data_IF_894501222712
#
_entry.id   IF_894501222712
#
_cell.length_a   1.000
_cell.length_b   1.000
_cell.length_c   1.000
_cell.angle_alpha   90.00
_cell.angle_beta   90.00
_cell.angle_gamma   90.00
#
_symmetry.space_group_name_H-M   'P 1'
#
loop_
_entity.id
_entity.type
_entity.pdbx_description
1 polymer ?
#
# COMPACT_ATOMS: atom_id res chain seq x y z
N UNK A 1 4.91 28.42 -2.08
CA UNK A 1 4.78 28.59 -0.59
C UNK A 1 6.12 29.29 -0.24
N UNK A 2 7.56 28.18 -0.24
CA UNK A 2 8.96 28.93 -0.28
C UNK A 2 9.07 30.53 -1.42
N UNK A 3 8.61 30.13 -2.30
CA UNK A 3 8.97 31.25 -3.80
C UNK A 3 8.23 32.59 -3.31
N UNK A 4 6.95 32.88 -2.40
CA UNK A 4 6.17 33.66 -2.22
C UNK A 4 6.89 34.56 -0.55
N UNK A 5 7.91 33.83 0.02
CA UNK A 5 8.87 34.20 0.97
C UNK A 5 10.33 34.84 0.41
N UNK A 6 10.58 34.48 -0.55
CA UNK A 6 12.00 34.40 -1.52
C UNK A 6 11.37 35.80 -2.60
N UNK A 7 10.17 35.87 -2.71
CA UNK A 7 9.72 37.40 -3.19
C UNK A 7 8.93 38.38 -2.43
N UNK A 8 8.91 38.23 -1.67
CA UNK A 8 8.47 39.38 -0.46
C UNK A 8 9.56 39.92 -0.34
N UNK A 9 10.91 39.19 0.20
CA UNK A 9 11.88 39.64 0.65
C UNK A 9 12.94 40.27 -0.57
N UNK A 10 12.56 40.08 -1.58
CA UNK A 10 12.98 40.28 -3.18
C UNK A 10 12.24 41.99 -3.35
N UNK A 11 10.70 42.75 -2.92
CA UNK A 11 10.35 43.55 -2.75
C UNK A 11 11.12 44.33 -2.05
N UNK A 12 11.21 43.95 -0.44
CA UNK A 12 11.95 45.03 0.28
C UNK A 12 13.37 45.20 -0.38
N UNK A 13 14.02 44.35 -1.02
CA UNK A 13 15.51 44.86 -1.55
C UNK A 13 15.43 45.92 -2.93
N UNK A 14 14.05 45.25 -3.59
CA UNK A 14 14.72 46.17 -4.82
C UNK A 14 13.52 47.39 -4.57
N UNK A 15 12.89 47.80 -3.34
CA UNK A 15 12.35 49.13 -2.89
C UNK A 15 13.18 49.42 -2.64
N UNK A 16 14.87 49.18 -1.40
CA UNK A 16 15.72 49.95 -0.72
C UNK A 16 16.51 50.27 -1.91
N UNK A 17 16.61 49.30 -3.52
CA UNK A 17 17.53 50.19 -3.95
C UNK A 17 17.14 50.71 -5.19
N UNK A 18 15.84 51.36 -5.00
CA UNK A 18 15.16 52.48 -5.25
C UNK A 18 15.17 53.83 -4.96
N UNK A 19 15.56 53.43 -3.76
CA UNK A 19 15.50 54.46 -2.79
C UNK A 19 17.01 55.58 -2.26
N UNK A 20 18.05 54.38 -2.57
CA UNK A 20 19.32 54.67 -2.90
C UNK A 20 19.59 54.85 -4.48
N UNK A 21 19.17 54.43 -5.51
CA UNK A 21 19.07 54.86 -6.61
C UNK A 21 17.99 54.91 -7.48
N UNK A 22 17.23 56.08 -7.90
CA UNK A 22 15.90 56.28 -8.22
C UNK A 22 15.87 56.32 -9.25
N UNK A 23 16.26 55.39 -10.39
CA UNK A 23 15.57 54.95 -12.12
C UNK A 23 14.59 54.09 -12.32
N UNK A 24 14.19 54.63 -13.44
CA UNK A 24 13.34 53.89 -14.11
C UNK A 24 13.49 52.25 -14.25
N UNK A 25 14.79 51.64 -14.35
CA UNK A 25 15.49 49.92 -14.65
C UNK A 25 14.80 49.55 -12.95
N UNK A 26 15.42 50.43 -11.77
CA UNK A 26 15.20 50.06 -10.24
C UNK A 26 13.48 49.57 -10.33
N UNK A 27 12.44 50.86 -10.78
CA UNK A 27 11.26 50.99 -10.27
C UNK A 27 10.88 50.07 -11.13
N UNK A 28 11.43 49.31 -12.72
CA UNK A 28 11.08 48.21 -13.44
C UNK A 28 11.56 47.21 -12.75
N UNK A 29 12.16 46.87 -11.70
CA UNK A 29 12.52 45.75 -10.61
C UNK A 29 11.45 45.67 -10.22
N UNK A 30 11.40 46.79 -9.23
CA UNK A 30 10.20 46.68 -8.23
C UNK A 30 9.03 46.40 -8.53
N UNK A 31 8.42 47.00 -9.50
CA UNK A 31 6.91 46.49 -9.91
C UNK A 31 6.87 44.98 -10.68
N UNK A 32 7.75 44.87 -11.35
CA UNK A 32 8.32 43.27 -11.57
C UNK A 32 8.13 41.89 -10.40
N UNK A 33 8.83 42.64 -9.32
CA UNK A 33 9.08 42.15 -7.96
C UNK A 33 7.04 42.16 -8.07
N UNK A 34 6.56 42.88 -7.41
CA UNK A 34 5.21 43.00 -7.01
C UNK A 34 4.02 42.24 -7.97
N UNK A 35 4.14 42.14 -9.18
CA UNK A 35 3.52 41.78 -9.88
C UNK A 35 3.53 39.99 -9.79
N UNK A 36 4.82 39.49 -9.93
CA UNK A 36 5.52 38.31 -9.63
C UNK A 36 4.77 38.02 -7.91
N UNK A 37 4.75 38.50 -6.79
CA UNK A 37 4.50 38.14 -5.81
C UNK A 37 2.84 37.95 -6.10
N UNK A 38 2.07 38.77 -6.46
CA UNK A 38 0.74 38.57 -6.66
C UNK A 38 0.33 37.75 -7.28
N UNK A 39 0.95 36.96 -8.70
CA UNK A 39 1.00 35.73 -9.43
C UNK A 39 1.26 34.50 -8.13
N UNK A 40 1.94 34.49 -7.37
CA UNK A 40 1.96 33.72 -6.67
C UNK A 40 0.82 33.66 -5.52
N UNK A 41 0.64 34.68 -4.88
CA UNK A 41 -0.54 34.76 -3.77
C UNK A 41 -1.82 34.01 -4.77
N UNK A 42 -2.15 34.14 -6.20
CA UNK A 42 -2.80 33.26 -6.58
C UNK A 42 -3.03 31.90 -6.97
N UNK A 43 -1.91 31.25 -6.67
CA UNK A 43 -1.22 30.12 -6.90
C UNK A 43 -1.15 29.25 -5.62
N UNK A 44 -1.18 29.93 -4.47
CA UNK A 44 -1.14 29.49 -3.16
C UNK A 44 -3.09 29.36 -2.65
N UNK A 45 -3.73 29.98 -3.40
CA UNK A 45 -5.48 30.13 -2.75
C UNK A 45 -5.66 28.46 -3.03
N UNK A 46 -4.93 27.57 -4.49
CA UNK A 46 -5.21 26.25 -4.50
C UNK A 46 -4.94 25.49 -3.39
N UNK A 47 -4.35 25.92 -2.74
CA UNK A 47 -3.50 24.74 -1.24
C UNK A 47 -4.69 24.65 -0.40
N UNK A 48 -5.82 25.93 -0.02
CA UNK A 48 -7.22 25.99 0.79
C UNK A 48 -7.56 24.48 1.09
N UNK A 49 -7.72 24.29 2.15
CA UNK A 49 -8.26 23.14 2.88
C UNK A 49 -9.09 23.45 3.73
N UNK A 50 -9.92 22.47 4.71
CA UNK A 50 -10.49 22.66 5.88
C UNK A 50 -9.76 22.75 7.22
N UNK A 51 -8.51 22.62 6.96
CA UNK A 51 -8.02 22.45 8.13
C UNK A 51 -6.63 23.83 8.02
N UNK A 52 -6.69 24.47 6.91
CA UNK A 52 -5.56 25.95 6.69
C UNK A 52 -6.29 27.42 6.50
N UNK A 53 -7.62 26.80 6.06
CA UNK A 53 -8.41 28.09 5.49
C UNK A 53 -7.95 29.33 6.35
N UNK A 54 -8.14 29.28 7.67
CA UNK A 54 -7.71 30.46 8.31
C UNK A 54 -6.62 31.20 8.12
N UNK A 55 -5.85 30.27 8.48
CA UNK A 55 -4.04 30.49 8.10
C UNK A 55 -3.50 30.94 6.82
N UNK A 56 -4.22 30.72 5.67
CA UNK A 56 -3.90 30.96 4.67
C UNK A 56 -5.09 32.26 4.58
N UNK A 57 -5.95 32.06 4.41
CA UNK A 57 -6.73 33.66 4.63
C UNK A 57 -5.94 34.85 5.10
N UNK A 58 -5.19 34.55 6.66
CA UNK A 58 -3.91 36.04 6.86
C UNK A 58 -2.83 35.64 5.93
N UNK A 59 -2.25 35.07 5.48
CA UNK A 59 -1.19 34.72 4.84
C UNK A 59 -1.48 35.69 3.14
N UNK A 60 -2.79 35.38 2.96
CA UNK A 60 -2.57 35.86 1.76
C UNK A 60 -2.89 37.43 2.27
N UNK A 61 -3.87 38.16 3.33
CA UNK A 61 -3.67 39.41 3.34
C UNK A 61 -2.64 39.82 4.10
N UNK A 62 -1.27 39.29 4.32
CA UNK A 62 0.08 39.70 4.63
C UNK A 62 0.28 40.35 3.27
N UNK A 63 -0.01 39.38 2.45
CA UNK A 63 0.84 39.37 0.88
C UNK A 63 0.20 41.15 0.42
N UNK A 64 -0.84 41.06 0.77
CA UNK A 64 -1.76 42.11 -0.01
C UNK A 64 -0.99 43.85 0.91
N UNK A 65 -1.03 43.44 2.69
CA UNK A 65 -0.92 44.40 2.88
C UNK A 65 0.92 44.42 2.69
N UNK A 66 1.75 43.45 2.21
CA UNK A 66 3.11 44.23 2.02
C UNK A 66 3.07 45.23 0.46
N UNK A 67 2.31 45.08 -0.12
CA UNK A 67 2.38 45.49 -1.48
C UNK A 67 1.73 46.78 -1.51
N UNK A 68 0.64 46.91 -0.57
CA UNK A 68 0.00 48.13 -0.45
C UNK A 68 1.17 49.03 0.20
N UNK A 69 1.61 48.39 1.43
CA UNK A 69 2.62 49.46 2.53
C UNK A 69 4.24 49.69 1.15
N UNK A 70 4.45 48.67 0.75
CA UNK A 70 5.74 49.22 -0.44
C UNK A 70 5.19 50.46 -1.11
N UNK A 71 3.98 50.40 -1.56
CA UNK A 71 3.57 51.45 -2.47
C UNK A 71 3.30 52.62 -1.78
N UNK A 72 2.58 52.54 -0.51
CA UNK A 72 2.90 54.42 0.01
C UNK A 72 4.13 54.85 0.52
N UNK A 73 5.45 53.52 1.21
CA UNK A 73 6.89 54.01 1.12
C UNK A 73 7.02 54.74 -0.30
N UNK A 74 6.75 54.39 -1.33
CA UNK A 74 6.90 54.29 -2.59
C UNK A 74 6.92 56.15 -2.76
N UNK A 75 5.31 56.18 -2.77
CA UNK A 75 4.35 57.49 -2.46
C UNK A 75 5.45 58.41 -1.95
N UNK A 76 5.27 58.41 -0.47
CA UNK A 76 5.94 59.48 0.55
C UNK A 76 8.04 59.45 -0.16
N UNK A 77 8.24 58.77 -0.31
CA UNK A 77 9.25 59.04 -0.82
C UNK A 77 9.42 60.13 -2.17
N UNK A 78 8.84 59.71 -2.90
CA UNK A 78 9.19 61.14 -3.84
C UNK A 78 8.09 62.12 -4.09
N UNK A 79 7.49 62.32 -2.60
CA UNK A 79 7.09 63.39 -2.15
C UNK A 79 7.73 64.45 -1.08
N UNK A 80 9.03 63.16 -1.42
CA UNK A 80 9.95 64.50 -0.21
C UNK A 80 9.85 63.54 1.07
N UNK A 81 8.69 63.10 1.67
CA UNK A 81 8.71 62.52 3.37
C UNK A 81 9.45 61.28 3.52
N UNK A 82 10.65 62.05 4.09
CA UNK A 82 11.60 60.86 4.26
C UNK A 82 11.47 60.05 5.48
N UNK A 83 10.73 60.99 6.91
CA UNK A 83 10.23 60.29 7.91
C UNK A 83 9.08 59.13 7.38
N UNK A 84 7.99 59.55 7.22
CA UNK A 84 6.70 58.98 6.47
C UNK A 84 7.40 57.45 5.91
N UNK A 85 8.31 57.83 4.78
CA UNK A 85 8.80 56.83 4.17
C UNK A 85 9.44 55.57 4.74
N UNK A 86 10.32 56.32 5.00
CA UNK A 86 10.91 55.18 6.22
C UNK A 86 10.46 54.51 7.09
N UNK A 87 9.46 55.00 7.70
CA UNK A 87 8.54 54.28 8.39
C UNK A 87 7.47 53.18 7.79
N UNK A 88 6.81 53.65 6.92
CA UNK A 88 6.23 52.28 5.29
C UNK A 88 7.30 51.59 5.99
N UNK A 89 8.50 51.78 5.10
CA UNK A 89 9.34 50.79 4.44
C UNK A 89 9.59 49.88 5.73
N UNK A 90 9.99 50.00 6.87
CA UNK A 90 9.95 49.31 8.20
C UNK A 90 8.63 48.82 8.94
N UNK A 91 7.66 49.38 8.21
CA UNK A 91 6.73 48.41 8.47
C UNK A 91 6.63 47.26 7.25
N UNK A 92 6.56 47.40 5.59
CA UNK A 92 6.96 46.56 4.89
C UNK A 92 7.61 45.55 5.45
N UNK A 93 8.78 46.14 5.73
CA UNK A 93 10.11 45.09 6.26
C UNK A 93 9.51 43.64 7.28
N UNK A 94 8.78 44.95 8.19
CA UNK A 94 8.15 43.60 9.44
C UNK A 94 7.01 42.89 8.38
N UNK A 95 6.45 43.03 7.86
CA UNK A 95 5.25 42.35 7.19
C UNK A 95 5.89 41.12 6.28
N UNK A 96 6.96 41.51 5.36
CA UNK A 96 8.07 40.64 4.62
C UNK A 96 8.47 39.18 5.95
N UNK A 97 8.89 39.87 7.50
CA UNK A 97 9.06 38.84 8.06
C UNK A 97 8.06 37.81 8.52
N UNK A 98 6.67 38.44 8.55
CA UNK A 98 5.75 37.88 9.26
C UNK A 98 4.75 36.74 7.89
N UNK A 99 5.35 37.35 6.68
CA UNK A 99 5.33 36.27 6.03
C UNK A 99 6.11 34.97 5.78
N UNK A 100 7.08 35.07 6.11
CA UNK A 100 7.95 34.04 6.19
C UNK A 100 7.89 33.42 7.44
N UNK A 101 7.77 33.47 8.51
CA UNK A 101 7.32 33.04 9.69
C UNK A 101 5.79 32.62 9.48
N UNK A 102 4.74 32.80 8.56
CA UNK A 102 3.93 32.27 8.63
C UNK A 102 4.06 31.35 7.44
N UNK A 103 4.91 31.24 6.47
CA UNK A 103 5.33 30.20 5.72
C UNK A 103 5.84 28.84 6.21
N UNK A 104 6.69 29.40 7.41
CA UNK A 104 7.08 28.14 8.09
C UNK A 104 6.17 27.68 8.83
N UNK A 105 5.14 28.07 9.50
CA UNK A 105 3.99 27.39 10.06
C UNK A 105 3.27 26.38 9.00
N UNK A 106 3.00 27.22 7.93
CA UNK A 106 1.83 26.34 7.46
C UNK A 106 2.24 25.22 6.76
N UNK A 107 4.15 25.23 6.36
CA UNK A 107 4.52 24.27 5.85
C UNK A 107 4.74 22.97 7.58
N UNK A 108 4.74 23.84 8.45
CA UNK A 108 4.93 23.02 9.71
C UNK A 108 3.57 22.05 9.72
N UNK A 109 2.24 22.85 9.79
CA UNK A 109 0.94 22.40 10.06
C UNK A 109 0.60 20.85 8.96
N UNK A 110 0.79 21.36 7.86
CA UNK A 110 0.96 20.19 6.65
C UNK A 110 1.92 19.46 7.08
N UNK A 111 3.47 19.27 7.28
CA UNK A 111 3.53 18.13 7.89
C UNK A 111 3.49 17.40 9.12
N UNK A 112 2.64 17.78 10.07
CA UNK A 112 2.26 17.73 10.79
C UNK A 112 1.32 17.02 10.86
N UNK A 113 -0.19 17.50 9.99
CA UNK A 113 -0.80 16.63 9.44
C UNK A 113 -0.71 15.02 8.93
N UNK A 114 0.32 15.27 7.83
CA UNK A 114 0.80 14.06 7.62
C UNK A 114 0.90 13.08 8.46
N UNK A 115 1.95 13.38 9.32
CA UNK A 115 2.77 12.40 10.87
C UNK A 115 1.24 11.60 11.43
N UNK A 116 -0.17 12.35 11.11
CA UNK A 116 -1.19 12.05 12.21
C UNK A 116 -1.59 11.01 11.21
N UNK A 117 -1.71 11.15 10.44
CA UNK A 117 -2.04 10.94 9.02
C UNK A 117 -1.40 9.39 9.08
N UNK A 118 -0.69 9.42 9.06
CA UNK A 118 0.49 8.14 9.00
C UNK A 118 0.43 7.40 10.26
N UNK A 119 0.53 8.28 11.37
CA UNK A 119 0.45 7.31 12.45
C UNK A 119 -1.21 6.83 12.58
N UNK A 120 -2.11 7.68 12.01
CA UNK A 120 -3.48 6.98 11.85
C UNK A 120 -3.20 5.73 11.56
N UNK A 121 -2.95 5.70 9.66
CA UNK A 121 -2.89 4.17 9.47
C UNK A 121 -1.98 3.70 10.06
N UNK A 122 -0.94 3.70 10.52
CA UNK A 122 -0.20 2.41 11.18
C UNK A 122 -0.62 2.24 12.76
N UNK A 123 -1.75 2.91 13.33
CA UNK A 123 -2.33 2.67 14.69
C UNK A 123 -3.54 1.89 14.02
N UNK A 124 -4.41 1.73 13.11
CA UNK A 124 -5.15 0.66 12.61
C UNK A 124 -4.54 -0.38 12.01
N UNK A 125 -3.51 -0.57 11.77
CA UNK A 125 -2.77 -1.66 11.28
C UNK A 125 -2.48 -2.90 12.26
N UNK A 126 -2.86 -2.25 13.39
CA UNK A 126 -3.06 -3.51 14.21
C UNK A 126 -4.39 -4.65 13.99
N UNK A 127 -5.35 -3.69 13.38
CA UNK A 127 -6.65 -4.75 13.22
C UNK A 127 -6.22 -5.69 12.03
N UNK A 128 -5.60 -4.98 10.69
CA UNK A 128 -5.10 -5.84 9.66
C UNK A 128 -4.04 -6.74 9.91
N UNK A 129 -3.44 -6.86 10.86
CA UNK A 129 -2.10 -7.86 11.88
C UNK A 129 -3.23 -8.95 12.29
N UNK A 130 -4.09 -8.72 12.99
CA UNK A 130 -4.65 -9.61 13.74
C UNK A 130 -6.00 -10.66 12.59
N UNK A 131 -6.46 -9.68 11.40
CA UNK A 131 -7.14 -10.45 10.35
C UNK A 131 -5.97 -11.43 9.98
N UNK A 132 -4.72 -10.74 9.19
CA UNK A 132 -3.92 -11.71 9.01
C UNK A 132 -3.42 -12.70 9.38
N UNK A 133 -3.06 -12.62 10.64
CA UNK A 133 -2.96 -14.38 11.98
C UNK A 133 -4.27 -14.77 11.94
N UNK A 134 -5.97 -14.49 11.81
CA UNK A 134 -6.79 -15.07 11.78
C UNK A 134 -6.65 -15.86 10.45
N UNK A 135 -6.48 -15.71 9.49
CA UNK A 135 -6.90 -16.06 8.03
C UNK A 135 -5.99 -16.87 8.10
N UNK A 136 -4.64 -16.57 8.32
CA UNK A 136 -3.26 -17.72 8.58
C UNK A 136 -3.71 -19.36 9.32
N UNK A 137 -4.54 -18.88 10.61
CA UNK A 137 -4.95 -19.89 11.39
C UNK A 137 -5.80 -20.84 10.52
N UNK A 138 -6.95 -19.88 9.74
CA UNK A 138 -8.06 -20.39 9.08
C UNK A 138 -7.70 -21.42 7.92
N UNK A 139 -6.44 -20.76 7.10
CA UNK A 139 -5.55 -21.93 6.39
C UNK A 139 -5.07 -22.84 6.40
N UNK A 140 -4.06 -22.86 8.01
CA UNK A 140 -3.27 -23.92 8.34
C UNK A 140 -4.37 -24.83 8.98
N UNK A 141 -5.66 -24.17 9.26
CA UNK A 141 -6.58 -25.60 9.59
C UNK A 141 -7.02 -25.93 9.11
N UNK A 142 -7.77 -25.78 7.75
CA UNK A 142 -8.21 -26.00 6.37
C UNK A 142 -7.44 -26.89 5.91
N UNK A 143 -5.94 -26.69 5.67
CA UNK A 143 -4.96 -27.69 5.39
C UNK A 143 -4.89 -28.78 6.00
N UNK A 144 -4.95 -28.91 7.30
CA UNK A 144 -4.49 -29.90 8.09
C UNK A 144 -5.61 -31.16 8.62
N UNK A 145 -7.48 -30.10 8.12
CA UNK A 145 -8.55 -30.92 8.17
C UNK A 145 -8.20 -31.68 6.80
N UNK A 146 -7.99 -31.46 5.60
CA UNK A 146 -7.97 -31.76 3.97
C UNK A 146 -6.66 -33.16 3.70
N UNK A 147 -5.44 -32.46 4.50
CA UNK A 147 -4.67 -33.46 4.57
C UNK A 147 -5.20 -34.92 5.35
N UNK A 148 -5.68 -34.63 6.67
CA UNK A 148 -6.23 -35.61 7.43
C UNK A 148 -7.47 -36.48 6.45
N UNK A 149 -8.28 -35.60 5.80
CA UNK A 149 -9.06 -36.52 4.85
C UNK A 149 -8.61 -37.67 3.88
N UNK A 150 -7.88 -36.96 3.16
CA UNK A 150 -6.98 -37.05 1.77
C UNK A 150 -6.26 -38.74 2.51
N UNK A 151 -5.72 -38.78 3.85
CA UNK A 151 -4.86 -39.47 4.58
C UNK A 151 -5.87 -41.12 4.88
N UNK A 152 -7.38 -40.52 4.71
CA UNK A 152 -8.01 -41.82 5.66
C UNK A 152 -9.10 -42.60 4.18
N UNK A 153 -9.63 -41.41 3.41
CA UNK A 153 -10.42 -41.88 2.33
C UNK A 153 -9.06 -42.21 0.71
N UNK A 154 -8.29 -41.64 0.92
CA UNK A 154 -7.22 -42.16 -0.52
C UNK A 154 -6.14 -42.79 0.55
N UNK A 155 -5.06 -42.27 1.03
CA UNK A 155 -3.38 -42.91 1.19
C UNK A 155 -3.88 -44.09 2.16
N UNK A 156 -4.65 -44.09 2.85
CA UNK A 156 -5.24 -45.59 3.87
C UNK A 156 -5.23 -46.70 3.19
N UNK A 157 -6.38 -46.55 2.23
CA UNK A 157 -7.38 -47.26 1.53
C UNK A 157 -5.88 -47.83 0.32
N UNK A 158 -5.45 -47.23 -0.64
CA UNK A 158 -4.49 -47.07 -1.71
C UNK A 158 -3.05 -48.03 -0.65
N UNK A 159 -2.87 -47.75 0.50
CA UNK A 159 -1.74 -48.24 0.98
C UNK A 159 -2.50 -50.07 1.41
N UNK A 160 -3.34 -49.95 1.60
CA UNK A 160 -3.76 -51.64 2.54
C UNK A 160 -4.23 -52.45 0.58
N UNK A 161 -4.52 -51.57 -0.24
CA UNK A 161 -4.31 -52.65 -2.04
C UNK A 161 -3.23 -52.56 -2.00
N UNK A 162 -1.73 -51.62 -1.90
CA UNK A 162 -0.59 -52.08 -2.18
C UNK A 162 0.06 -53.39 -1.61
N UNK A 163 -0.17 -53.44 0.18
CA UNK A 163 -0.22 -54.46 0.88
C UNK A 163 -0.85 -55.66 0.34
N UNK A 164 -1.76 -55.83 -0.05
CA UNK A 164 -2.75 -57.36 -0.38
C UNK A 164 -1.96 -57.64 -1.70
N UNK A 165 -1.61 -56.75 -2.98
CA UNK A 165 -0.67 -56.53 -3.96
C UNK A 165 0.25 -57.51 -3.84
N UNK A 166 1.22 -56.89 -2.93
CA UNK A 166 2.44 -57.58 -2.37
C UNK A 166 2.20 -59.11 -1.70
N UNK A 167 1.20 -59.34 -0.73
CA UNK A 167 0.95 -60.80 -0.67
C UNK A 167 0.43 -61.59 -2.03
N UNK A 168 -0.51 -60.83 -2.15
CA UNK A 168 -0.85 -61.71 -3.66
C UNK A 168 0.34 -62.32 -4.79
N UNK A 169 1.44 -61.29 -5.31
CA UNK A 169 2.85 -61.62 -5.91
C UNK A 169 3.75 -62.55 -4.58
N UNK A 170 3.43 -62.95 -3.56
CA UNK A 170 3.77 -64.43 -3.15
C UNK A 170 3.13 -65.87 -2.79
N UNK A 171 2.19 -65.49 -3.45
CA UNK A 171 1.68 -66.25 -3.85
C UNK A 171 0.38 -66.77 -2.14
N UNK A 172 0.04 -65.84 -1.54
CA UNK A 172 -0.78 -65.82 -0.44
C UNK A 172 -2.61 -65.40 -0.52
N UNK A 173 -2.57 -66.52 -1.52
CA UNK A 173 -4.42 -66.50 -2.00
C UNK A 173 -5.43 -66.65 -1.22
N UNK A 174 -4.84 -66.79 -0.23
CA UNK A 174 -6.03 -67.31 0.92
C UNK A 174 -6.61 -66.20 1.23
N UNK A 175 -5.78 -64.73 1.47
CA UNK A 175 -6.24 -63.68 2.66
C UNK A 175 -7.26 -62.77 1.64
N UNK A 176 -8.70 -62.63 1.81
CA UNK A 176 -9.48 -61.64 1.13
C UNK A 176 -9.15 -59.86 1.17
N UNK A 177 -9.23 -59.42 -0.14
CA UNK A 177 -8.49 -58.03 0.27
C UNK A 177 -10.20 -57.34 0.30
N UNK A 178 -9.99 -56.51 1.46
CA UNK A 178 -11.13 -55.71 2.14
C UNK A 178 -10.38 -54.37 2.27
N UNK A 179 -11.21 -53.26 2.02
CA UNK A 179 -10.82 -51.98 2.22
C UNK A 179 -12.36 -51.54 2.50
N UNK A 180 -12.42 -50.34 3.05
CA UNK A 180 -13.27 -49.67 3.83
C UNK A 180 -12.90 -48.62 3.10
N UNK A 181 -13.82 -48.07 1.75
CA UNK A 181 -14.19 -46.93 1.11
C UNK A 181 -15.54 -47.31 0.04
N UNK A 182 -15.98 -45.97 -0.40
CA UNK A 182 -17.45 -46.20 -0.88
C UNK A 182 -17.15 -45.14 -2.47
N UNK A 183 -16.35 -45.48 -2.67
CA UNK A 183 -15.79 -44.77 -4.02
C UNK A 183 -14.71 -45.65 -5.28
N UNK A 184 -14.43 -45.19 -5.66
CA UNK A 184 -13.43 -45.29 -6.77
C UNK A 184 -12.41 -46.65 -6.40
N UNK A 185 -11.76 -46.23 -5.48
CA UNK A 185 -10.88 -47.12 -4.56
C UNK A 185 -11.76 -48.85 -4.20
N UNK A 186 -12.96 -49.03 -3.47
CA UNK A 186 -13.78 -49.66 -3.18
C UNK A 186 -13.81 -50.89 -4.92
N UNK A 187 -14.29 -49.80 -6.02
CA UNK A 187 -14.21 -51.08 -6.95
C UNK A 187 -12.96 -51.49 -7.56
N UNK A 188 -12.00 -50.92 -6.91
CA UNK A 188 -10.80 -51.29 -7.18
C UNK A 188 -10.01 -52.82 -6.32
N UNK A 189 -10.32 -52.39 -4.99
CA UNK A 189 -10.67 -53.10 -4.29
C UNK A 189 -10.89 -54.57 -4.87
N UNK A 190 -12.67 -54.60 -5.05
CA UNK A 190 -13.58 -55.69 -5.49
C UNK A 190 -12.79 -56.45 -6.95
N UNK A 191 -12.21 -55.74 -7.54
CA UNK A 191 -11.63 -56.17 -8.67
C UNK A 191 -10.35 -56.84 -8.34
N UNK A 192 -9.45 -56.53 -7.62
CA UNK A 192 -8.15 -57.23 -7.30
C UNK A 192 -8.68 -58.35 -6.44
N UNK A 193 -9.43 -58.14 -5.55
CA UNK A 193 -10.40 -59.64 -4.93
C UNK A 193 -10.63 -60.63 -6.17
N UNK A 194 -11.79 -60.26 -6.84
CA UNK A 194 -11.92 -61.02 -7.84
C UNK A 194 -10.86 -61.86 -8.26
N UNK A 195 -9.77 -60.82 -8.42
CA UNK A 195 -8.44 -61.47 -9.28
C UNK A 195 -7.23 -62.79 -8.75
N UNK A 196 -7.60 -61.95 -7.33
CA UNK A 196 -7.32 -63.14 -6.25
C UNK A 196 -7.72 -64.42 -6.11
N UNK A 197 -8.89 -64.56 -6.12
CA UNK A 197 -9.97 -65.25 -6.53
C UNK A 197 -9.43 -66.11 -7.29
N UNK A 198 -9.90 -65.54 -8.66
CA UNK A 198 -9.57 -66.35 -9.85
C UNK A 198 -8.23 -66.81 -10.06
N UNK A 199 -7.42 -66.56 -9.60
CA UNK A 199 -5.73 -67.16 -9.41
C UNK A 199 -6.03 -68.28 -8.69
N UNK A 200 -6.66 -68.00 -7.33
CA UNK A 200 -6.35 -69.09 -6.13
C UNK A 200 -7.11 -70.50 -7.05
N UNK A 201 -8.19 -70.37 -7.69
CA UNK A 201 -8.90 -71.45 -8.18
C UNK A 201 -7.82 -72.18 -9.30
N UNK A 202 -7.51 -70.99 -10.62
CA UNK A 202 -6.72 -71.92 -11.25
C UNK A 202 -5.15 -72.63 -11.10
N UNK A 203 -4.76 -72.90 -10.17
CA UNK A 203 -3.70 -73.04 -8.90
C UNK A 203 -4.46 -74.09 -8.65
N UNK A 204 -5.20 -74.34 -7.81
CA UNK A 204 -6.54 -74.93 -6.80
C UNK A 204 -6.67 -76.36 -7.92
N UNK A 205 -7.07 -76.04 -9.07
CA UNK A 205 -7.44 -77.10 -10.22
C UNK A 205 -6.68 -77.95 -10.81
N UNK A 206 -6.62 -79.38 -10.30
CA UNK A 206 -5.17 -80.30 -11.01
C UNK A 206 -5.92 -80.73 -12.07
N UNK A 207 -4.44 -80.55 -13.20
CA UNK A 207 -4.88 -80.40 -14.12
C UNK A 207 -5.89 -82.11 -14.34
N UNK A 208 -6.66 -82.27 -15.22
CA UNK A 208 -7.86 -83.84 -15.19
C UNK A 208 -7.06 -83.66 -16.92
N UNK A 209 -6.06 -84.30 -17.06
CA UNK A 209 -5.62 -84.76 -18.72
C UNK A 209 -4.81 -86.04 -18.70
N UNK A 210 -4.88 -86.41 -17.40
CA UNK A 210 -3.59 -87.85 -17.50
C UNK A 210 -4.68 -89.28 -16.92
N UNK A 211 -5.58 -89.28 -17.61
CA UNK A 211 -6.27 -90.40 -17.33
C UNK A 211 -7.53 -90.90 -18.56
N UNK A 212 -7.19 -90.95 -19.56
CA UNK A 212 -7.80 -91.56 -20.81
C UNK A 212 -6.58 -92.11 -21.37
N UNK A 213 -5.82 -93.10 -21.28
CA UNK A 213 -4.60 -93.80 -22.14
C UNK A 213 -4.29 -94.99 -21.62
N UNK A 214 -5.19 -96.28 -21.10
CA UNK A 214 -4.80 -97.12 -20.59
C UNK A 214 -5.88 -98.64 -20.61
N UNK A 215 -6.97 -98.52 -21.50
CA UNK A 215 -7.20 -99.68 -21.22
C UNK A 215 -8.17 -99.72 -22.85
N UNK A 216 -7.70 -100.51 -24.17
CA UNK A 216 -8.08 -101.21 -24.56
C UNK A 216 -6.96 -102.14 -25.50
N UNK A 217 -7.03 -103.65 -25.24
CA UNK A 217 -6.01 -104.16 -26.66
C UNK A 217 -6.29 -103.96 -27.85
#
# INVERSE_FOLDING_TARGET
>A
MNEVTRTSQQVIADLNNYFITPTPENLEKLNNSKEKMEKMQKEVLYLRNSENEFALTNYINLIDSLAETADRSLLFFNEHEKEDSAKEFAEATRISMYISEMTLTLIDSELNTYERFYRGIIEQSGEIKKLGIWVMLMITCLLMLLTYGFSLSITKPVKKLTQAANELSRGRFHLPIKVDSNDEIAFLAQTFDRMRININNLISEPGEEWKDGSSNG
#
